data_IF_377538834741
#
_entry.id   IF_377538834741
#
_cell.length_a   1.000
_cell.length_b   1.000
_cell.length_c   1.000
_cell.angle_alpha   90.00
_cell.angle_beta   90.00
_cell.angle_gamma   90.00
#
_symmetry.space_group_name_H-M   'P 1'
#
loop_
_entity.id
_entity.type
_entity.pdbx_description
1 polymer ?
#
# COMPACT_ATOMS: atom_id res chain seq x y z
N UNK A 1 -53.01 29.12 -4.85
CA UNK A 1 -51.54 29.26 -5.02
C UNK A 1 -50.92 29.39 -3.29
N UNK A 2 -50.14 28.33 -3.15
CA UNK A 2 -49.39 28.27 -1.41
C UNK A 2 -48.70 29.32 -1.57
N UNK A 3 -49.20 30.29 -0.21
CA UNK A 3 -48.34 31.76 -0.55
C UNK A 3 -46.98 31.60 0.59
N UNK A 4 -46.90 30.27 1.31
CA UNK A 4 -45.81 30.06 2.35
C UNK A 4 -45.21 28.38 1.83
N UNK A 5 -43.78 28.58 2.34
CA UNK A 5 -42.86 27.43 2.78
C UNK A 5 -42.74 27.53 4.25
N UNK A 6 -42.18 26.69 4.23
CA UNK A 6 -41.54 26.19 6.29
C UNK A 6 -40.63 25.57 6.20
N UNK A 7 -39.04 25.88 5.98
CA UNK A 7 -37.93 25.05 6.35
C UNK A 7 -37.67 24.98 7.46
N UNK A 8 -37.21 23.76 8.36
CA UNK A 8 -36.38 23.49 9.43
C UNK A 8 -35.22 23.11 8.81
N UNK A 9 -34.39 24.34 9.90
CA UNK A 9 -33.01 23.98 9.78
C UNK A 9 -32.62 22.44 10.18
N UNK A 10 -31.56 22.13 9.33
CA UNK A 10 -31.15 21.14 9.51
C UNK A 10 -29.62 20.43 9.04
N UNK A 11 -28.96 20.12 9.89
CA UNK A 11 -27.00 20.16 9.81
C UNK A 11 -26.91 18.69 10.11
N UNK A 12 -26.17 18.56 8.42
CA UNK A 12 -25.27 16.55 8.67
C UNK A 12 -24.37 17.08 8.86
N UNK A 13 -23.24 16.30 9.54
CA UNK A 13 -22.11 16.15 9.36
C UNK A 13 -21.32 15.11 8.61
N UNK A 14 -20.59 15.52 7.60
CA UNK A 14 -19.67 14.57 6.47
C UNK A 14 -17.96 14.75 7.14
N UNK A 15 -17.51 13.48 6.63
CA UNK A 15 -15.98 13.45 7.09
C UNK A 15 -15.84 13.34 5.99
N UNK A 16 -14.88 14.31 5.64
CA UNK A 16 -13.80 14.58 4.03
C UNK A 16 -12.53 13.50 4.63
N UNK A 17 -12.46 12.42 4.05
CA UNK A 17 -11.26 11.74 4.71
C UNK A 17 -10.48 12.22 2.86
N UNK A 18 -9.23 13.58 3.29
CA UNK A 18 -8.30 13.60 2.08
C UNK A 18 -7.39 12.82 1.42
N UNK A 19 -7.40 12.10 2.49
CA UNK A 19 -6.21 10.90 1.83
C UNK A 19 -7.07 9.41 1.78
N UNK A 20 -8.03 9.30 1.48
CA UNK A 20 -8.84 8.06 1.89
C UNK A 20 -9.08 7.69 0.15
N UNK A 21 -8.88 8.76 -1.01
CA UNK A 21 -8.26 8.11 -2.31
C UNK A 21 -7.66 8.94 -3.47
N UNK A 22 -6.97 9.69 -2.74
CA UNK A 22 -5.91 10.49 -3.18
C UNK A 22 -4.35 10.53 -2.83
N UNK A 23 -4.30 9.66 -1.10
CA UNK A 23 -3.10 9.52 -0.79
C UNK A 23 -2.08 8.60 -1.23
N UNK A 24 -0.35 8.85 -0.95
CA UNK A 24 -0.02 7.71 -1.71
C UNK A 24 -0.21 6.21 -1.22
N UNK A 25 -0.30 5.72 -2.43
CA UNK A 25 -0.84 3.84 -2.07
C UNK A 25 0.83 3.29 -2.50
N UNK A 26 0.83 2.33 -1.78
CA UNK A 26 1.49 1.27 -2.41
C UNK A 26 1.39 0.45 -3.09
N UNK A 27 1.33 0.14 -4.18
CA UNK A 27 0.44 -1.11 -5.02
C UNK A 27 1.58 -2.32 -5.17
N UNK A 28 2.58 -2.16 -5.37
CA UNK A 28 3.32 -3.48 -5.38
C UNK A 28 4.76 -3.11 -4.49
N UNK A 29 5.37 -4.61 -3.98
CA UNK A 29 6.57 -4.93 -3.18
C UNK A 29 7.52 -5.13 -4.31
N UNK A 30 8.35 -4.88 -5.21
CA UNK A 30 9.46 -5.07 -6.26
C UNK A 30 10.67 -5.84 -5.23
N UNK A 31 10.59 -7.32 -5.12
CA UNK A 31 11.91 -7.63 -5.52
C UNK A 31 12.93 -7.95 -6.73
N UNK A 32 14.05 -8.47 -7.05
CA UNK A 32 15.06 -8.49 -8.10
C UNK A 32 13.51 -9.69 -8.47
N UNK A 33 13.43 -9.63 -9.83
CA UNK A 33 12.43 -9.90 -11.13
C UNK A 33 12.50 -11.05 -11.84
N UNK A 34 14.22 -11.50 -12.15
CA UNK A 34 14.84 -12.20 -12.88
C UNK A 34 14.37 -13.35 -12.59
N UNK A 35 14.00 -14.30 -12.03
CA UNK A 35 13.22 -15.60 -11.49
C UNK A 35 11.93 -15.12 -11.21
N UNK A 36 11.07 -13.96 -11.83
CA UNK A 36 9.76 -13.86 -11.39
C UNK A 36 8.78 -14.11 -12.70
N UNK A 37 9.23 -15.07 -13.34
CA UNK A 37 8.88 -15.66 -14.49
C UNK A 37 8.44 -17.07 -14.72
N UNK A 38 7.52 -17.55 -15.43
CA UNK A 38 7.63 -19.24 -15.57
C UNK A 38 7.36 -19.99 -14.19
N UNK A 39 8.01 -20.91 -14.36
CA UNK A 39 7.98 -21.87 -12.84
C UNK A 39 8.50 -21.39 -11.40
N UNK A 40 8.82 -19.98 -11.46
CA UNK A 40 9.09 -19.46 -10.35
C UNK A 40 8.37 -18.22 -9.72
N UNK A 41 7.21 -17.81 -11.16
CA UNK A 41 6.13 -16.98 -10.32
C UNK A 41 5.52 -17.52 -9.35
N UNK A 42 4.57 -16.51 -8.81
CA UNK A 42 4.00 -16.72 -7.42
C UNK A 42 2.01 -17.27 -8.60
N UNK A 43 1.27 -17.18 -7.70
CA UNK A 43 0.24 -16.89 -8.61
C UNK A 43 -0.14 -15.54 -9.02
N UNK A 44 -1.35 -15.25 -9.74
CA UNK A 44 -1.62 -14.29 -9.82
C UNK A 44 -2.16 -13.09 -9.80
N UNK A 45 -3.16 -13.68 -8.26
CA UNK A 45 -3.61 -13.24 -7.10
C UNK A 45 -2.50 -12.40 -5.96
N UNK A 46 -1.51 -12.63 -5.51
CA UNK A 46 -0.84 -12.41 -5.17
C UNK A 46 1.03 -11.72 -5.77
N UNK A 47 1.30 -12.38 -6.93
CA UNK A 47 2.63 -12.03 -7.91
C UNK A 47 2.03 -11.05 -9.02
N UNK A 48 2.98 -9.96 -9.38
CA UNK A 48 2.69 -9.39 -11.01
C UNK A 48 4.44 -9.92 -11.81
N UNK A 49 4.05 -9.90 -12.89
CA UNK A 49 5.52 -10.84 -13.29
C UNK A 49 6.53 -9.38 -13.69
N UNK A 50 5.99 -8.54 -14.26
CA UNK A 50 6.89 -7.11 -13.94
C UNK A 50 6.66 -6.17 -12.77
N UNK A 51 5.73 -6.59 -11.95
CA UNK A 51 5.49 -5.23 -10.73
C UNK A 51 6.06 -6.04 -9.45
N UNK A 52 6.09 -7.56 -9.33
CA UNK A 52 6.42 -8.08 -7.90
C UNK A 52 5.00 -8.68 -7.34
N UNK A 53 5.01 -8.51 -5.96
CA UNK A 53 3.89 -8.64 -4.94
C UNK A 53 3.19 -7.34 -4.92
N UNK A 54 1.65 -8.05 -4.69
CA UNK A 54 0.66 -7.18 -5.08
C UNK A 54 0.40 -6.80 -3.61
N UNK A 55 0.16 -5.74 -3.28
CA UNK A 55 -0.33 -5.30 -1.60
C UNK A 55 -1.66 -5.95 -1.61
N UNK A 56 -1.81 -6.91 -0.89
CA UNK A 56 -3.04 -7.36 -0.77
C UNK A 56 -3.91 -6.50 0.67
N UNK A 57 -3.29 -6.11 1.69
CA UNK A 57 -4.02 -5.18 2.57
C UNK A 57 -2.84 -4.19 3.27
N UNK A 58 -3.71 -3.09 3.38
CA UNK A 58 -3.04 -1.93 4.32
C UNK A 58 -2.93 -1.81 5.83
N UNK A 59 -3.99 -2.94 6.29
CA UNK A 59 -4.14 -3.09 7.33
C UNK A 59 -3.21 -3.57 8.30
N UNK A 60 -2.57 -3.48 9.57
CA UNK A 60 -1.49 -3.49 10.10
C UNK A 60 -1.45 -4.94 10.72
N UNK A 61 -2.70 -5.52 11.14
CA UNK A 61 -2.74 -6.93 11.40
C UNK A 61 -2.64 -8.30 10.34
N UNK A 62 -2.45 -7.21 9.02
CA UNK A 62 -2.57 -8.27 8.05
C UNK A 62 -1.12 -8.28 7.30
N UNK A 63 -0.23 -7.24 7.79
CA UNK A 63 1.15 -7.06 6.78
C UNK A 63 2.14 -8.70 6.20
N UNK A 64 1.99 -9.11 6.95
CA UNK A 64 2.21 -10.23 6.49
C UNK A 64 1.84 -11.26 5.54
N UNK A 65 0.50 -10.71 4.71
CA UNK A 65 0.02 -11.24 3.38
C UNK A 65 1.21 -10.76 1.88
N UNK A 66 1.52 -9.38 2.59
CA UNK A 66 1.88 -8.59 1.42
C UNK A 66 3.10 -9.08 0.85
N UNK A 67 3.90 -9.55 1.26
CA UNK A 67 5.19 -9.94 1.01
C UNK A 67 5.99 -11.29 1.95
N UNK A 68 7.03 -12.11 1.29
CA UNK A 68 7.11 -13.25 1.84
C UNK A 68 7.92 -12.68 3.52
N UNK A 69 7.19 -13.80 3.89
CA UNK A 69 7.83 -13.72 5.93
C UNK A 69 9.29 -14.18 5.81
N UNK A 70 10.22 -14.35 5.09
CA UNK A 70 11.46 -14.73 5.24
C UNK A 70 12.26 -14.14 4.30
N UNK A 71 13.08 -13.51 5.12
CA UNK A 71 14.47 -12.58 4.33
C UNK A 71 16.18 -13.33 4.62
N UNK A 72 17.01 -12.88 4.06
CA UNK A 72 18.10 -13.28 4.39
C UNK A 72 18.83 -12.18 3.95
N UNK A 73 20.15 -12.22 3.87
CA UNK A 73 21.46 -11.05 4.14
C UNK A 73 21.71 -10.96 2.96
N UNK A 74 22.16 -9.64 2.56
CA UNK A 74 21.79 -9.19 0.80
C UNK A 74 20.28 -8.95 0.41
N UNK A 75 19.55 -9.75 0.45
CA UNK A 75 18.42 -9.30 -0.44
C UNK A 75 17.47 -7.68 -0.18
N UNK A 76 16.98 -7.32 -1.40
CA UNK A 76 15.93 -6.19 -0.98
C UNK A 76 15.00 -5.77 -1.76
N UNK A 77 13.86 -5.09 -1.75
CA UNK A 77 13.69 -4.65 -2.37
C UNK A 77 12.60 -3.16 -2.82
N UNK A 78 12.39 -2.85 -3.50
CA UNK A 78 11.75 -1.41 -3.92
C UNK A 78 10.10 -1.44 -3.44
N UNK A 79 9.61 -0.03 -3.62
CA UNK A 79 8.31 -0.22 -2.97
C UNK A 79 7.46 0.68 -4.14
N UNK A 80 6.53 0.13 -4.77
CA UNK A 80 5.92 0.69 -5.88
C UNK A 80 4.80 1.69 -5.53
N UNK A 81 5.31 2.98 -5.95
CA UNK A 81 4.15 4.18 -4.84
C UNK A 81 4.23 4.81 -6.41
N UNK A 82 2.36 5.26 -5.53
CA UNK A 82 1.56 5.97 -6.48
C UNK A 82 0.99 7.29 -5.53
N UNK A 83 0.54 8.52 -6.64
CA UNK A 83 -0.09 9.23 -5.88
C UNK A 83 0.70 10.30 -5.31
N UNK A 84 1.96 10.20 -4.83
CA UNK A 84 3.08 11.16 -4.27
C UNK A 84 4.68 11.05 -5.85
N UNK A 85 5.60 11.85 -5.44
CA UNK A 85 6.64 12.64 -5.44
C UNK A 85 7.53 11.15 -4.30
N UNK A 86 8.42 10.59 -4.89
CA UNK A 86 8.92 9.36 -3.95
C UNK A 86 9.88 10.43 -3.39
N UNK A 87 10.65 11.64 -3.66
CA UNK A 87 11.21 12.69 -2.82
C UNK A 87 10.99 13.30 -1.85
N UNK A 88 9.19 12.73 -1.94
CA UNK A 88 8.90 14.13 0.10
C UNK A 88 8.43 13.20 0.65
N UNK A 89 9.28 11.50 0.23
CA UNK A 89 9.25 10.52 1.59
C UNK A 89 10.35 10.15 2.31
N UNK A 90 10.11 10.13 3.94
CA UNK A 90 10.92 9.86 4.35
C UNK A 90 10.94 8.40 4.92
N UNK A 91 11.96 8.10 5.10
CA UNK A 91 11.94 6.37 5.62
C UNK A 91 12.16 6.09 6.87
N UNK A 92 11.56 5.69 7.84
CA UNK A 92 11.98 4.70 9.15
C UNK A 92 12.19 3.63 9.23
N UNK A 93 13.04 2.70 9.63
CA UNK A 93 13.25 1.30 9.46
C UNK A 93 12.84 0.64 10.90
N UNK A 94 11.96 -0.21 10.87
CA UNK A 94 11.77 -0.73 12.50
C UNK A 94 11.82 -1.81 12.49
N UNK A 95 12.56 -1.92 12.95
CA UNK A 95 13.40 -3.77 13.37
C UNK A 95 12.94 -4.60 14.19
N UNK A 96 12.34 -5.65 14.46
CA UNK A 96 11.96 -6.55 15.59
C UNK A 96 12.58 -7.71 15.58
N UNK A 97 13.61 -7.70 16.41
CA UNK A 97 14.57 -9.19 16.18
C UNK A 97 15.73 -8.83 15.68
N UNK A 98 16.94 -9.67 15.06
CA UNK A 98 17.85 -10.00 14.86
C UNK A 98 18.06 -9.17 13.47
N UNK A 99 17.13 -9.75 12.59
CA UNK A 99 17.59 -8.98 11.28
C UNK A 99 17.24 -7.16 10.75
N UNK A 100 18.44 -6.60 10.44
CA UNK A 100 18.14 -5.41 10.01
C UNK A 100 18.16 -4.93 8.40
N UNK A 101 17.51 -4.10 8.11
CA UNK A 101 17.18 -3.10 7.18
C UNK A 101 17.75 -1.90 7.22
N UNK A 102 18.30 -1.35 5.69
CA UNK A 102 18.34 -0.08 5.48
C UNK A 102 17.78 0.09 4.50
N UNK A 103 17.70 1.92 4.48
CA UNK A 103 17.02 2.47 3.53
C UNK A 103 17.90 3.35 2.64
#
# INVERSE_FOLDING_TARGET
>A
VPNRASFNGQTVTYYINPYGVTGPVVCHVRPNLNYGYLDYGGPSNIWSRTKGFLTQSISSSSYDQNFPTTGADGLYFDLDIVGVDASQLTWSVVTNGSIRATV
#
